data_IF_165345128236
#
_entry.id   IF_165345128236
#
_cell.length_a   1.000
_cell.length_b   1.000
_cell.length_c   1.000
_cell.angle_alpha   90.00
_cell.angle_beta   90.00
_cell.angle_gamma   90.00
#
_symmetry.space_group_name_H-M   'P 1'
#
loop_
_entity.id
_entity.type
_entity.pdbx_description
1 polymer ?
#
# COMPACT_ATOMS: atom_id res chain seq x y z
N UNK A 1 -28.45 -31.83 41.01
CA UNK A 1 -28.37 -30.17 41.13
C UNK A 1 -26.63 -29.88 41.50
N UNK A 2 -25.91 -29.77 41.10
CA UNK A 2 -24.50 -29.55 41.40
C UNK A 2 -24.14 -27.94 41.17
N UNK A 3 -24.09 -27.33 42.00
CA UNK A 3 -24.40 -25.58 41.93
C UNK A 3 -22.73 -25.36 41.96
N UNK A 4 -22.32 -25.17 40.25
CA UNK A 4 -20.98 -24.60 39.72
C UNK A 4 -20.35 -23.50 40.96
N UNK A 5 -19.68 -24.18 41.58
CA UNK A 5 -18.78 -22.36 42.32
C UNK A 5 -18.25 -21.55 40.98
N UNK A 6 -18.62 -20.42 40.67
CA UNK A 6 -18.35 -19.52 39.52
C UNK A 6 -16.88 -19.50 39.22
N UNK A 7 -15.74 -19.97 39.25
CA UNK A 7 -14.82 -19.84 38.54
C UNK A 7 -14.93 -18.24 37.69
N UNK A 8 -14.34 -17.25 37.55
CA UNK A 8 -14.80 -16.22 37.15
C UNK A 8 -13.61 -16.69 35.77
N UNK A 9 -14.51 -16.71 34.32
CA UNK A 9 -14.33 -16.90 33.64
C UNK A 9 -12.68 -15.90 33.20
N UNK A 10 -12.02 -16.49 32.46
CA UNK A 10 -10.69 -15.55 32.20
C UNK A 10 -11.34 -14.51 31.32
N UNK A 11 -11.86 -13.90 30.62
CA UNK A 11 -12.83 -12.76 30.18
C UNK A 11 -13.11 -12.02 30.91
N UNK A 12 -13.98 -12.58 32.10
CA UNK A 12 -14.02 -11.47 33.45
C UNK A 12 -13.08 -10.79 34.07
N UNK A 13 -12.24 -11.85 34.34
CA UNK A 13 -10.55 -11.75 34.68
C UNK A 13 -9.92 -10.18 33.95
N UNK A 14 -10.17 -10.12 32.71
CA UNK A 14 -9.08 -9.56 31.79
C UNK A 14 -9.98 -8.00 31.85
N UNK A 15 -11.47 -8.39 32.06
CA UNK A 15 -12.47 -6.94 32.43
C UNK A 15 -11.88 -6.39 33.31
N UNK A 16 -11.99 -6.74 34.55
CA UNK A 16 -11.49 -6.08 35.87
C UNK A 16 -9.80 -5.78 35.61
N UNK A 17 -8.77 -6.93 35.00
CA UNK A 17 -7.71 -6.17 35.23
C UNK A 17 -7.80 -4.79 34.05
N UNK A 18 -8.38 -4.94 32.60
CA UNK A 18 -8.70 -3.18 32.00
C UNK A 18 -9.15 -2.30 32.87
N UNK A 19 -9.93 -2.55 33.36
CA UNK A 19 -10.75 -1.03 34.49
C UNK A 19 -9.26 -0.97 35.67
N UNK A 20 -8.81 -2.03 36.25
CA UNK A 20 -7.87 -1.11 36.63
C UNK A 20 -6.85 -0.68 36.12
N UNK A 21 -6.68 -0.54 34.83
CA UNK A 21 -5.15 -0.16 34.14
C UNK A 21 -6.04 1.05 33.63
N UNK A 22 -7.11 1.03 33.15
CA UNK A 22 -7.28 2.59 33.03
C UNK A 22 -7.79 3.60 33.94
N UNK A 23 -7.77 3.03 35.19
CA UNK A 23 -8.27 3.90 36.76
C UNK A 23 -6.99 4.23 36.67
N UNK A 24 -6.11 4.01 36.47
CA UNK A 24 -4.11 4.25 36.58
C UNK A 24 -4.53 5.56 35.64
N UNK A 25 -4.39 6.89 36.48
CA UNK A 25 -3.39 8.04 35.66
C UNK A 25 -2.11 7.42 35.10
N UNK A 26 -1.59 8.43 33.91
CA UNK A 26 -0.21 7.92 33.04
C UNK A 26 0.84 7.62 33.94
N UNK A 27 0.84 7.57 35.56
CA UNK A 27 1.80 7.66 36.19
C UNK A 27 2.16 5.79 36.41
N UNK A 28 1.08 4.90 35.49
CA UNK A 28 1.55 3.42 35.67
C UNK A 28 0.91 2.37 37.12
N UNK A 29 1.31 1.25 37.17
CA UNK A 29 0.76 0.66 37.85
C UNK A 29 1.71 -0.37 38.30
N UNK A 30 2.08 -1.04 39.26
CA UNK A 30 2.93 -2.51 39.74
C UNK A 30 2.27 -3.51 38.98
N UNK A 31 2.91 -4.65 39.05
CA UNK A 31 2.14 -5.98 38.74
C UNK A 31 1.66 -6.25 40.18
N UNK A 32 2.51 -6.15 41.34
CA UNK A 32 2.13 -6.96 42.35
C UNK A 32 0.68 -5.62 42.93
N UNK A 33 0.64 -4.69 42.19
CA UNK A 33 -0.34 -3.95 43.22
C UNK A 33 -1.81 -4.29 41.98
N UNK A 34 -1.78 -4.22 41.03
CA UNK A 34 -2.94 -4.82 40.10
C UNK A 34 -2.89 -6.65 40.87
N UNK A 35 -1.82 -7.48 41.24
CA UNK A 35 -2.68 -8.41 42.15
C UNK A 35 -2.88 -8.15 42.92
N UNK A 36 -3.40 -7.43 43.88
CA UNK A 36 -3.30 -6.83 45.27
C UNK A 36 -4.61 -6.63 44.77
N UNK A 37 -5.11 -5.81 43.88
CA UNK A 37 -6.48 -5.32 43.86
C UNK A 37 -7.45 -5.98 43.30
N UNK A 38 -7.08 -7.10 42.29
CA UNK A 38 -7.36 -8.33 41.46
C UNK A 38 -7.77 -9.64 42.83
N UNK A 39 -7.11 -9.56 43.67
CA UNK A 39 -7.61 -10.40 45.04
C UNK A 39 -8.72 -9.45 45.44
N UNK A 40 -8.55 -8.51 46.04
CA UNK A 40 -9.25 -7.79 46.85
C UNK A 40 -11.04 -8.01 46.00
N UNK A 41 -11.27 -7.90 44.64
CA UNK A 41 -12.05 -7.80 43.99
C UNK A 41 -12.49 -8.82 43.75
N UNK A 42 -11.86 -10.39 44.05
CA UNK A 42 -12.13 -11.00 43.80
C UNK A 42 -12.79 -11.68 45.51
N UNK A 43 -11.64 -11.18 46.63
CA UNK A 43 -12.66 -11.45 48.01
C UNK A 43 -13.82 -10.80 48.28
N UNK A 44 -14.41 -9.67 47.60
CA UNK A 44 -15.21 -9.04 47.76
C UNK A 44 -16.60 -9.56 46.83
N UNK A 45 -16.37 -9.89 45.78
CA UNK A 45 -17.40 -11.07 44.74
C UNK A 45 -17.82 -12.37 45.89
N UNK A 46 -16.54 -13.01 46.31
CA UNK A 46 -17.02 -13.97 46.96
C UNK A 46 -17.46 -13.90 47.85
N UNK A 47 -17.69 -12.83 48.94
CA UNK A 47 -18.01 -12.19 50.41
C UNK A 47 -19.98 -12.52 50.01
N UNK A 48 -20.06 -11.46 48.44
CA UNK A 48 -21.57 -11.30 47.71
C UNK A 48 -22.17 -12.64 47.86
N UNK A 49 -21.62 -13.69 46.98
CA UNK A 49 -21.90 -15.11 46.76
C UNK A 49 -21.92 -15.99 48.27
N UNK A 50 -23.08 -15.85 48.69
CA UNK A 50 -23.79 -16.76 50.15
C UNK A 50 -22.91 -17.96 49.52
N UNK A 51 -21.89 -18.21 50.55
CA UNK A 51 -21.20 -19.59 51.77
C UNK A 51 -20.13 -18.72 51.95
N UNK A 52 -19.72 -18.88 53.38
CA UNK A 52 -18.34 -18.63 54.29
C UNK A 52 -18.09 -20.65 54.21
N UNK A 53 -17.23 -20.63 52.86
CA UNK A 53 -15.91 -21.52 53.18
C UNK A 53 -14.82 -21.21 52.56
N UNK A 54 -13.62 -20.83 53.65
CA UNK A 54 -12.11 -21.09 53.25
C UNK A 54 -12.02 -21.58 52.01
N UNK A 55 -11.93 -20.89 50.94
CA UNK A 55 -11.95 -21.49 49.67
C UNK A 55 -10.71 -20.44 49.08
N UNK A 56 -9.73 -20.63 49.92
CA UNK A 56 -8.17 -20.05 48.65
C UNK A 56 -9.18 -19.50 47.93
N UNK A 57 -8.76 -17.93 47.33
CA UNK A 57 -8.70 -17.59 46.17
C UNK A 57 -8.04 -18.16 44.76
N UNK A 58 -8.54 -18.88 43.68
CA UNK A 58 -7.98 -19.59 42.83
C UNK A 58 -6.39 -18.82 42.14
N UNK A 59 -5.37 -19.05 41.94
CA UNK A 59 -3.90 -18.53 41.68
C UNK A 59 -4.47 -18.02 40.27
N UNK A 60 -4.71 -16.85 39.90
CA UNK A 60 -4.72 -15.85 39.26
C UNK A 60 -3.23 -15.88 38.17
N UNK A 61 -3.15 -16.60 37.28
CA UNK A 61 -2.31 -16.54 35.96
C UNK A 61 -1.88 -15.11 35.88
N UNK A 62 -1.56 -14.35 36.31
CA UNK A 62 -1.42 -12.24 36.31
C UNK A 62 -0.95 -12.19 34.64
N UNK A 63 -0.01 -12.96 34.13
CA UNK A 63 0.87 -12.93 33.21
C UNK A 63 -0.37 -13.29 31.70
N UNK A 64 -1.07 -14.29 31.75
CA UNK A 64 -2.14 -15.01 30.72
C UNK A 64 -3.44 -13.62 30.46
N UNK A 65 -3.85 -12.78 31.78
CA UNK A 65 -4.97 -12.36 31.94
C UNK A 65 -3.93 -10.98 31.31
N UNK A 66 -3.00 -10.50 31.35
CA UNK A 66 -2.49 -8.94 30.64
C UNK A 66 -2.38 -9.61 29.45
N UNK A 67 -1.64 -10.74 28.83
CA UNK A 67 -1.57 -11.05 27.48
C UNK A 67 -3.06 -11.24 26.81
N UNK A 68 -4.45 -11.02 27.14
CA UNK A 68 -5.74 -10.73 26.78
C UNK A 68 -5.92 -9.36 26.83
N UNK A 69 -5.03 -8.64 27.31
CA UNK A 69 -5.66 -7.00 27.23
C UNK A 69 -4.62 -6.36 27.48
N UNK A 70 -3.62 -7.03 25.95
CA UNK A 70 -2.28 -6.27 25.90
C UNK A 70 -2.77 -4.98 24.46
N UNK A 71 -3.98 -4.94 24.35
CA UNK A 71 -4.09 -4.05 23.43
C UNK A 71 -4.67 -2.23 24.07
N UNK A 72 -4.68 -2.34 25.72
CA UNK A 72 -4.92 -1.62 26.47
C UNK A 72 -3.42 -0.95 27.46
N UNK A 73 -2.25 -1.30 27.04
CA UNK A 73 -1.34 -0.97 27.76
C UNK A 73 0.10 -1.49 27.24
N UNK A 74 1.13 -0.61 28.30
CA UNK A 74 2.24 -1.49 27.54
C UNK A 74 2.71 -1.70 29.39
N UNK A 75 3.72 -2.56 28.88
CA UNK A 75 4.78 -2.63 30.22
C UNK A 75 6.36 -2.84 30.32
N UNK A 76 6.73 -1.94 30.93
CA UNK A 76 8.00 -1.74 31.26
C UNK A 76 8.33 -2.11 32.52
N UNK A 77 9.29 -3.02 32.85
CA UNK A 77 10.18 -3.18 34.01
C UNK A 77 9.30 -3.58 35.47
N UNK A 78 8.17 -4.21 34.84
CA UNK A 78 7.04 -4.60 35.71
C UNK A 78 6.04 -3.89 35.92
N UNK A 79 5.88 -2.67 35.32
CA UNK A 79 5.01 -1.63 35.72
C UNK A 79 4.04 -1.25 34.31
N UNK A 80 2.56 -1.46 34.37
CA UNK A 80 1.75 -1.97 33.38
C UNK A 80 1.26 -0.31 33.50
N UNK A 81 1.75 0.49 31.85
CA UNK A 81 1.38 1.49 32.06
C UNK A 81 -0.15 1.61 30.75
N UNK A 82 -1.40 2.46 30.45
CA UNK A 82 -2.12 2.66 30.20
C UNK A 82 -1.78 3.27 28.47
N UNK A 83 -1.97 2.38 27.89
CA UNK A 83 -1.98 2.85 26.33
C UNK A 83 -2.88 2.88 25.11
N UNK A 84 -2.95 4.02 24.53
CA UNK A 84 -4.12 3.72 23.24
C UNK A 84 -3.34 3.30 22.33
N UNK A 85 -3.50 2.05 21.92
CA UNK A 85 -2.97 1.30 21.01
C UNK A 85 -3.80 1.31 19.80
N UNK A 86 -5.14 1.92 19.97
CA UNK A 86 -5.68 2.22 18.73
C UNK A 86 -5.39 3.92 18.07
N UNK A 87 -4.98 4.71 18.99
CA UNK A 87 -4.57 6.11 18.33
C UNK A 87 -2.85 5.98 17.62
N UNK A 88 -2.02 4.93 18.82
CA UNK A 88 -1.14 4.72 18.22
C UNK A 88 -0.67 4.03 16.95
N UNK A 89 -1.33 3.28 16.75
CA UNK A 89 -1.58 2.41 15.65
C UNK A 89 -1.94 3.13 14.14
N UNK A 90 -2.79 4.40 14.33
CA UNK A 90 -3.48 4.90 13.40
C UNK A 90 -2.77 5.88 13.28
N UNK A 91 -1.80 7.06 13.89
CA UNK A 91 -0.70 7.24 14.07
C UNK A 91 0.23 6.95 12.92
N UNK A 92 0.68 5.54 13.69
CA UNK A 92 2.09 4.81 12.53
C UNK A 92 1.02 4.45 11.10
N UNK A 93 0.24 4.37 10.88
CA UNK A 93 -0.76 3.82 9.69
C UNK A 93 -1.23 5.15 8.36
N UNK A 94 -1.24 6.79 9.31
CA UNK A 94 -0.83 7.95 8.65
C UNK A 94 0.76 8.10 7.74
N UNK A 95 1.77 7.06 8.68
CA UNK A 95 3.08 7.08 7.83
C UNK A 95 2.92 6.33 7.26
N UNK A 96 2.62 5.45 6.84
CA UNK A 96 3.04 3.89 6.51
C UNK A 96 3.11 4.12 4.77
N UNK A 97 4.24 3.74 3.88
CA UNK A 97 4.06 3.54 2.17
C UNK A 97 3.10 2.76 1.77
N UNK A 98 2.54 2.75 0.94
CA UNK A 98 1.35 2.41 0.26
C UNK A 98 1.60 0.48 0.11
N UNK A 99 3.24 0.04 -0.13
CA UNK A 99 3.76 -0.66 -0.49
C UNK A 99 3.24 -1.61 1.01
N UNK A 100 3.13 -0.95 2.02
CA UNK A 100 3.23 -1.86 3.32
C UNK A 100 4.41 -1.71 3.80
N UNK A 101 5.21 -2.14 5.01
CA UNK A 101 5.87 -2.28 5.81
C UNK A 101 6.45 -3.27 6.41
N UNK A 102 7.46 -3.89 6.30
CA UNK A 102 8.34 -5.12 7.08
C UNK A 102 7.63 -5.15 8.70
N UNK A 103 8.23 -5.83 9.17
CA UNK A 103 7.95 -6.31 10.48
C UNK A 103 9.06 -5.35 11.41
N UNK A 104 10.10 -5.20 10.97
CA UNK A 104 11.47 -4.44 11.44
C UNK A 104 11.11 -2.54 11.44
N UNK A 105 10.35 -2.38 10.24
CA UNK A 105 10.17 -0.99 9.90
C UNK A 105 9.27 -0.50 10.95
N UNK A 106 7.86 -1.16 10.91
CA UNK A 106 6.65 -1.26 11.73
C UNK A 106 7.29 -0.92 13.30
N UNK A 107 7.76 -2.35 13.58
CA UNK A 107 8.48 -1.85 14.95
C UNK A 107 9.05 -0.13 15.37
N UNK A 108 10.10 0.23 14.43
CA UNK A 108 10.62 1.13 14.70
C UNK A 108 9.54 2.32 14.77
N UNK A 109 8.75 2.43 13.45
CA UNK A 109 7.61 3.33 14.07
C UNK A 109 6.93 3.42 15.12
N UNK A 110 6.13 2.06 15.77
CA UNK A 110 5.47 1.87 16.90
C UNK A 110 6.46 2.82 18.31
N UNK A 111 7.97 2.03 17.90
CA UNK A 111 8.60 2.87 18.87
C UNK A 111 9.00 4.41 19.24
N UNK A 112 8.84 5.01 18.03
CA UNK A 112 8.40 6.52 17.63
C UNK A 112 7.21 7.14 18.37
N UNK A 113 6.05 6.36 18.64
CA UNK A 113 5.19 6.55 18.91
C UNK A 113 5.03 6.19 20.65
N UNK A 114 5.33 5.51 20.60
CA UNK A 114 5.54 4.61 21.93
C UNK A 114 6.91 4.32 22.47
N UNK A 115 7.89 4.59 23.11
CA UNK A 115 8.90 4.28 23.40
C UNK A 115 8.96 3.43 24.51
N UNK A 116 7.85 2.93 25.35
CA UNK A 116 7.94 1.99 26.07
C UNK A 116 7.92 0.36 25.11
N UNK A 117 6.97 0.47 24.19
CA UNK A 117 6.89 -0.66 23.71
C UNK A 117 7.55 -2.03 23.20
N UNK A 118 7.48 -3.06 23.46
CA UNK A 118 8.33 -4.07 23.58
C UNK A 118 7.70 -4.70 23.03
N UNK A 119 8.36 -5.40 21.66
CA UNK A 119 7.88 -6.57 20.30
C UNK A 119 8.07 -7.79 20.74
N UNK A 120 8.56 -8.33 22.48
CA UNK A 120 8.89 -9.41 22.48
C UNK A 120 7.25 -10.23 22.55
N UNK A 121 7.43 -11.55 21.91
CA UNK A 121 6.33 -12.08 22.41
C UNK A 121 5.63 -12.41 23.38
N UNK A 122 6.94 -12.34 24.97
CA UNK A 122 6.56 -12.32 26.15
C UNK A 122 5.98 -11.29 26.68
N UNK A 123 5.94 -10.13 26.19
CA UNK A 123 5.10 -8.81 26.08
C UNK A 123 3.76 -8.96 25.60
N UNK A 124 3.85 -9.45 24.07
CA UNK A 124 2.65 -9.30 23.48
C UNK A 124 1.75 -10.38 23.77
N UNK A 125 2.49 -11.38 24.07
CA UNK A 125 2.04 -12.77 24.56
C UNK A 125 1.63 -13.83 23.18
N UNK A 126 2.06 -13.11 22.10
CA UNK A 126 1.89 -13.70 21.18
C UNK A 126 2.97 -12.51 19.42
N UNK A 127 3.14 -13.53 18.32
CA UNK A 127 3.67 -13.15 17.39
C UNK A 127 3.01 -11.74 16.96
N UNK A 128 4.21 -10.30 16.55
CA UNK A 128 3.46 -9.24 16.19
C UNK A 128 2.19 -9.51 15.09
N UNK A 129 2.42 -10.17 13.74
CA UNK A 129 1.63 -10.48 13.11
C UNK A 129 0.09 -11.08 13.61
N UNK A 130 0.27 -12.14 14.80
CA UNK A 130 -1.26 -12.17 15.58
C UNK A 130 -2.08 -11.23 16.28
N UNK A 131 -0.88 -10.15 17.23
CA UNK A 131 -1.33 -9.61 17.61
C UNK A 131 -1.92 -8.32 16.97
N UNK A 132 -1.28 -7.66 15.73
CA UNK A 132 -1.93 -7.17 14.96
C UNK A 132 -3.35 -7.35 14.48
N UNK A 133 -3.56 -8.86 13.55
CA UNK A 133 -4.38 -9.36 13.12
C UNK A 133 -5.65 -9.68 13.89
N UNK A 134 -5.33 -9.54 15.22
CA UNK A 134 -6.38 -9.99 16.59
C UNK A 134 -7.08 -8.57 16.68
N UNK A 135 -6.51 -7.81 17.02
CA UNK A 135 -6.46 -6.16 17.64
C UNK A 135 -7.16 -5.31 16.71
N UNK A 136 -6.04 -4.89 15.76
CA UNK A 136 -6.09 -3.63 14.56
C UNK A 136 -6.11 -3.80 13.47
N UNK A 137 -6.82 -5.36 13.27
CA UNK A 137 -6.88 -5.43 11.80
C UNK A 137 -8.22 -4.70 11.03
N UNK A 138 -8.77 -4.10 11.70
CA UNK A 138 -9.66 -2.67 11.25
C UNK A 138 -9.20 -1.82 10.61
N UNK A 139 -7.75 -1.61 11.21
CA UNK A 139 -6.37 -0.41 10.62
C UNK A 139 -5.27 -0.39 9.37
N UNK A 140 -4.98 -2.12 9.75
CA UNK A 140 -3.89 -2.58 9.24
C UNK A 140 -4.16 -4.19 8.92
N UNK A 141 -4.23 -4.26 7.31
CA UNK A 141 -3.90 -5.70 7.12
C UNK A 141 -2.83 -6.29 6.73
N UNK A 142 -2.68 -7.76 8.20
CA UNK A 142 -1.55 -8.04 7.59
C UNK A 142 -1.44 -9.31 6.83
N UNK A 143 -0.31 -9.32 5.36
CA UNK A 143 -0.31 -10.64 4.26
C UNK A 143 0.58 -11.10 4.61
N UNK A 144 1.65 -11.81 3.89
CA UNK A 144 2.66 -12.52 3.65
C UNK A 144 2.84 -12.29 2.13
N UNK A 145 4.46 -12.08 2.12
CA UNK A 145 5.25 -11.46 1.21
C UNK A 145 5.25 -12.92 0.25
N UNK A 146 4.90 -12.69 -1.01
CA UNK A 146 5.21 -14.29 -1.90
C UNK A 146 6.56 -14.43 -2.26
N UNK A 147 7.15 -13.96 -2.47
CA UNK A 147 8.65 -14.22 -2.35
C UNK A 147 9.16 -14.56 -1.22
N UNK A 148 9.45 -13.83 0.25
CA UNK A 148 9.99 -14.05 1.40
C UNK A 148 9.11 -14.91 2.69
N UNK A 149 7.87 -15.03 2.17
CA UNK A 149 6.97 -15.27 3.33
C UNK A 149 6.68 -14.84 4.84
N UNK A 150 7.55 -13.70 4.47
CA UNK A 150 7.52 -12.62 6.19
C UNK A 150 6.18 -12.10 6.01
N UNK A 151 5.96 -11.72 7.19
CA UNK A 151 4.50 -10.79 7.75
C UNK A 151 4.92 -9.04 6.74
N UNK A 152 3.93 -8.92 5.66
CA UNK A 152 3.93 -7.64 5.37
C UNK A 152 2.99 -6.71 5.91
N UNK A 153 2.68 -5.49 6.48
CA UNK A 153 1.79 -4.99 7.10
C UNK A 153 0.95 -3.80 6.21
N UNK A 154 0.05 -3.76 5.94
CA UNK A 154 -0.72 -2.68 5.01
C UNK A 154 -1.69 -1.56 5.74
N UNK A 155 -1.86 -0.45 5.34
CA UNK A 155 -2.89 0.15 6.04
C UNK A 155 -3.97 -0.77 5.24
N UNK A 156 -5.01 -1.23 6.09
CA UNK A 156 -6.45 -1.46 5.55
C UNK A 156 -7.07 -0.33 4.77
N UNK A 157 -6.93 -0.40 3.69
CA UNK A 157 -8.24 0.86 2.85
C UNK A 157 -9.27 0.12 3.39
N UNK A 158 -9.54 1.99 3.72
CA UNK A 158 -11.04 1.74 4.01
C UNK A 158 -11.71 1.77 2.57
N UNK A 159 -13.08 0.86 2.76
CA UNK A 159 -13.78 0.42 1.59
C UNK A 159 -14.08 1.22 0.43
N UNK A 160 -13.43 0.78 -0.59
CA UNK A 160 -13.09 1.89 -1.84
C UNK A 160 -14.64 2.85 -2.24
N UNK A 161 -14.23 4.20 -1.75
CA UNK A 161 -15.58 4.80 -2.26
C UNK A 161 -16.47 4.53 -3.39
N UNK A 162 -17.88 4.53 -3.55
CA UNK A 162 -18.18 3.87 -4.88
C UNK A 162 -17.83 4.81 -5.99
N UNK A 163 -17.29 5.61 -6.15
CA UNK A 163 -16.27 6.58 -7.13
C UNK A 163 -15.32 5.68 -7.39
N UNK A 164 -14.03 5.62 -6.46
CA UNK A 164 -12.63 4.96 -6.73
C UNK A 164 -13.46 3.41 -6.98
N UNK A 165 -14.24 2.77 -6.73
CA UNK A 165 -14.50 1.56 -6.90
C UNK A 165 -15.28 1.33 -8.47
N UNK A 166 -15.82 2.20 -8.98
CA UNK A 166 -16.02 2.67 -10.16
C UNK A 166 -15.43 2.40 -11.00
N UNK A 167 -13.80 3.39 -10.82
CA UNK A 167 -13.12 3.83 -11.77
C UNK A 167 -12.33 2.03 -12.04
N UNK A 168 -11.97 1.72 -10.85
CA UNK A 168 -11.59 0.05 -10.58
C UNK A 168 -12.13 -1.00 -11.01
N UNK A 169 -13.37 -1.26 -11.16
CA UNK A 169 -14.07 -1.48 -12.23
C UNK A 169 -13.88 -1.57 -13.98
N UNK A 170 -14.12 -0.13 -13.83
CA UNK A 170 -13.66 -0.06 -15.51
C UNK A 170 -12.66 0.36 -15.62
N UNK A 171 -11.42 0.19 -15.32
CA UNK A 171 -10.01 0.06 -15.36
C UNK A 171 -9.94 -1.51 -15.59
N UNK A 172 -10.48 -2.65 -14.82
CA UNK A 172 -10.60 -4.25 -15.13
C UNK A 172 -10.94 -4.36 -16.03
N UNK A 173 -12.30 -3.80 -16.61
CA UNK A 173 -13.07 -4.22 -17.50
C UNK A 173 -12.48 -3.72 -19.30
N UNK A 174 -11.71 -2.85 -18.85
CA UNK A 174 -10.95 -2.50 -20.07
C UNK A 174 -9.34 -3.45 -19.98
N UNK A 175 -9.30 -4.42 -19.08
CA UNK A 175 -8.27 -5.24 -18.64
C UNK A 175 -6.82 -4.41 -17.85
N UNK A 176 -6.90 -3.37 -17.44
CA UNK A 176 -6.31 -2.07 -17.02
C UNK A 176 -6.02 -3.01 -14.97
N UNK A 177 -5.28 -2.59 -14.86
CA UNK A 177 -4.83 -2.98 -13.03
C UNK A 177 -4.61 -1.33 -12.29
N UNK A 178 -3.97 -0.35 -13.09
CA UNK A 178 -4.17 0.15 -12.22
C UNK A 178 -4.65 2.05 -13.09
N UNK A 179 -4.72 3.34 -12.86
CA UNK A 179 -5.27 4.29 -13.28
C UNK A 179 -3.85 5.03 -14.52
N UNK A 180 -3.85 5.07 -15.61
CA UNK A 180 -2.56 5.04 -16.14
C UNK A 180 -2.47 6.86 -15.66
N UNK A 181 -0.68 7.24 -15.88
CA UNK A 181 -0.49 8.51 -16.04
C UNK A 181 -1.46 9.11 -17.28
N UNK A 182 -1.70 8.51 -18.34
CA UNK A 182 -2.40 8.78 -19.46
C UNK A 182 -3.41 7.99 -19.85
N UNK A 183 -4.87 8.76 -19.12
CA UNK A 183 -5.70 8.02 -19.70
C UNK A 183 -6.63 8.68 -20.74
N UNK A 184 -6.88 7.82 -21.68
CA UNK A 184 -8.33 8.48 -22.90
C UNK A 184 -9.43 8.77 -21.52
N UNK A 185 -9.67 9.34 -21.11
CA UNK A 185 -11.21 9.48 -20.38
C UNK A 185 -12.50 9.16 -21.25
N UNK A 186 -12.63 9.08 -22.16
CA UNK A 186 -13.60 8.87 -23.08
C UNK A 186 -13.78 7.78 -23.41
N UNK A 187 -13.01 6.75 -23.13
CA UNK A 187 -13.17 5.42 -22.54
C UNK A 187 -13.32 4.91 -21.21
N UNK A 188 -13.29 5.47 -20.43
CA UNK A 188 -13.90 5.10 -19.28
C UNK A 188 -14.93 5.49 -18.89
N UNK A 189 -15.37 6.87 -19.32
CA UNK A 189 -17.01 7.10 -19.27
C UNK A 189 -17.70 6.01 -19.73
N UNK A 190 -18.09 5.52 -20.47
CA UNK A 190 -19.01 4.24 -20.79
C UNK A 190 -19.16 3.21 -19.78
N UNK A 191 -17.86 2.95 -18.93
CA UNK A 191 -17.94 1.74 -18.09
C UNK A 191 -17.77 2.26 -16.50
N UNK A 192 -18.21 3.62 -16.77
CA UNK A 192 -18.89 4.43 -15.34
C UNK A 192 -20.22 4.13 -14.64
N UNK A 193 -20.95 3.67 -14.10
CA UNK A 193 -22.45 4.12 -13.49
C UNK A 193 -22.84 5.65 -14.07
N UNK A 194 -23.86 6.03 -14.88
CA UNK A 194 -24.36 7.10 -15.44
C UNK A 194 -24.49 7.92 -14.33
N UNK A 195 -25.11 8.06 -13.29
CA UNK A 195 -24.46 9.25 -12.35
C UNK A 195 -23.14 9.54 -11.91
N UNK A 196 -22.26 8.56 -12.35
CA UNK A 196 -20.54 9.22 -11.49
C UNK A 196 -20.22 9.08 -12.90
N UNK A 197 -20.45 9.37 -14.23
CA UNK A 197 -20.15 9.87 -15.58
C UNK A 197 -19.82 11.21 -15.70
N UNK A 198 -18.46 11.69 -15.51
CA UNK A 198 -18.10 13.47 -15.50
C UNK A 198 -18.58 13.86 -16.79
N UNK A 199 -19.46 14.65 -16.97
CA UNK A 199 -19.74 15.31 -18.44
C UNK A 199 -17.94 15.91 -19.08
N UNK A 200 -18.11 15.96 -20.14
CA UNK A 200 -17.21 17.08 -21.38
C UNK A 200 -16.08 17.84 -20.14
N UNK A 201 -14.64 17.60 -20.05
CA UNK A 201 -13.97 18.44 -19.59
C UNK A 201 -14.43 18.65 -17.90
N UNK A 202 -14.85 17.63 -17.07
CA UNK A 202 -15.30 17.79 -15.87
C UNK A 202 -14.54 16.82 -15.10
N UNK A 203 -13.45 16.05 -15.69
CA UNK A 203 -12.96 14.49 -15.52
C UNK A 203 -11.52 15.32 -14.72
N UNK A 204 -11.06 15.67 -14.61
CA UNK A 204 -9.62 16.85 -13.75
C UNK A 204 -10.54 16.79 -12.18
N UNK A 205 -11.85 17.73 -12.59
CA UNK A 205 -12.31 17.73 -10.91
C UNK A 205 -13.15 16.79 -10.40
N UNK A 206 -13.51 15.99 -11.21
CA UNK A 206 -13.78 14.57 -10.58
C UNK A 206 -13.12 13.64 -9.65
N UNK A 207 -11.18 13.53 -10.70
CA UNK A 207 -10.18 12.72 -10.29
C UNK A 207 -10.11 13.74 -9.69
N UNK A 208 -9.70 15.05 -8.90
CA UNK A 208 -8.82 15.56 -7.78
C UNK A 208 -10.37 15.79 -6.41
N UNK A 209 -11.09 15.25 -6.29
CA UNK A 209 -11.88 14.74 -5.76
C UNK A 209 -11.37 13.82 -4.49
N UNK A 210 -11.35 14.21 -3.10
CA UNK A 210 -10.41 13.52 -2.34
C UNK A 210 -10.92 12.15 -2.06
N UNK A 211 -12.49 11.82 -2.49
CA UNK A 211 -12.83 10.02 -2.71
C UNK A 211 -12.25 9.88 -3.67
N UNK A 212 -11.50 10.17 -4.71
CA UNK A 212 -10.80 9.29 -5.76
C UNK A 212 -9.61 9.65 -5.72
N UNK A 213 -9.17 10.86 -5.10
CA UNK A 213 -7.71 11.37 -5.25
C UNK A 213 -6.60 10.15 -4.66
N UNK A 214 -7.53 9.77 -3.15
CA UNK A 214 -7.18 8.90 -1.94
C UNK A 214 -6.59 7.77 -2.89
N UNK A 215 -7.40 7.22 -3.87
CA UNK A 215 -6.86 5.88 -4.07
C UNK A 215 -6.34 5.95 -5.39
N UNK A 216 -5.98 7.16 -6.32
CA UNK A 216 -5.23 6.95 -7.50
C UNK A 216 -3.91 7.99 -7.44
N UNK A 217 -2.80 7.80 -7.97
CA UNK A 217 -2.20 8.79 -8.29
C UNK A 217 -2.51 9.75 -9.01
N UNK A 218 -3.09 10.85 -8.97
CA UNK A 218 -4.28 11.75 -9.89
C UNK A 218 -3.02 12.95 -10.29
N UNK A 219 -1.81 13.64 -9.48
CA UNK A 219 -0.79 14.62 -9.98
C UNK A 219 0.17 14.12 -9.58
N UNK A 220 0.69 13.28 -11.17
CA UNK A 220 1.45 12.84 -11.66
C UNK A 220 2.66 13.65 -12.63
N UNK A 221 3.52 14.77 -12.00
CA UNK A 221 4.30 16.37 -12.57
C UNK A 221 5.36 15.12 -13.69
N UNK A 222 4.61 15.08 -14.93
CA UNK A 222 5.44 14.13 -15.75
C UNK A 222 6.11 15.44 -16.88
N UNK A 223 7.49 15.89 -16.59
CA UNK A 223 7.73 16.55 -17.77
C UNK A 223 8.75 16.18 -18.87
N UNK A 224 7.87 15.49 -19.68
CA UNK A 224 8.24 15.46 -21.20
C UNK A 224 9.14 16.30 -22.24
N UNK A 225 10.58 17.06 -22.12
CA UNK A 225 11.08 17.44 -23.01
C UNK A 225 11.05 17.12 -23.90
N UNK A 226 9.95 17.95 -25.31
CA UNK A 226 10.06 17.61 -26.40
C UNK A 226 10.93 18.03 -27.12
N UNK A 227 12.14 18.19 -28.52
CA UNK A 227 12.56 18.71 -28.96
C UNK A 227 12.19 19.54 -29.96
N UNK A 228 12.18 21.08 -29.88
CA UNK A 228 11.07 21.68 -30.89
C UNK A 228 11.53 21.90 -32.50
N UNK A 229 11.03 21.15 -33.35
CA UNK A 229 11.37 21.03 -34.80
C UNK A 229 11.95 19.28 -35.01
N UNK A 230 11.31 18.57 -34.09
CA UNK A 230 11.66 17.12 -34.97
C UNK A 230 10.70 16.07 -35.51
N UNK A 231 11.47 15.58 -36.83
CA UNK A 231 10.50 15.33 -37.40
C UNK A 231 9.27 13.97 -37.67
N UNK A 232 8.56 13.78 -38.64
CA UNK A 232 7.26 13.29 -38.38
C UNK A 232 7.42 11.79 -37.97
N UNK A 233 8.70 11.46 -37.44
CA UNK A 233 9.06 10.25 -36.79
C UNK A 233 9.67 10.23 -35.32
N UNK A 234 9.24 9.71 -34.44
CA UNK A 234 9.63 9.29 -32.66
C UNK A 234 9.90 8.27 -32.53
N UNK A 235 10.81 7.65 -31.62
CA UNK A 235 11.45 6.02 -31.45
C UNK A 235 11.16 6.71 -29.51
N UNK A 236 10.09 5.68 -29.38
CA UNK A 236 10.02 5.89 -27.89
C UNK A 236 10.89 4.43 -27.14
N UNK A 237 11.84 4.60 -26.62
CA UNK A 237 12.21 3.20 -26.09
C UNK A 237 12.32 2.74 -24.30
N UNK A 238 11.94 1.49 -24.52
CA UNK A 238 11.48 0.89 -22.99
C UNK A 238 13.21 1.38 -22.35
N UNK A 239 13.57 2.04 -22.07
CA UNK A 239 15.30 1.51 -21.32
C UNK A 239 15.21 1.27 -20.29
N UNK A 240 14.24 0.21 -19.30
CA UNK A 240 14.05 -0.81 -18.14
C UNK A 240 13.91 -1.93 -18.60
N UNK A 241 13.31 -2.27 -19.99
CA UNK A 241 13.75 -3.44 -20.38
C UNK A 241 14.38 -3.72 -21.66
N UNK A 242 15.36 -3.07 -22.18
CA UNK A 242 15.64 -2.98 -23.41
C UNK A 242 17.10 -2.79 -23.08
N UNK A 243 18.46 -3.38 -23.63
CA UNK A 243 19.76 -2.85 -23.80
C UNK A 243 19.60 -1.95 -24.43
N UNK A 244 19.96 -0.60 -24.27
CA UNK A 244 20.07 0.67 -24.76
C UNK A 244 21.20 0.91 -25.61
N UNK A 245 22.15 0.23 -25.55
CA UNK A 245 23.20 -0.10 -27.00
C UNK A 245 23.26 -0.44 -28.28
N UNK A 246 22.11 -1.54 -27.84
CA UNK A 246 21.50 -2.25 -29.36
C UNK A 246 20.31 -1.28 -29.73
N UNK A 247 19.89 -0.06 -29.14
CA UNK A 247 19.12 0.98 -30.30
C UNK A 247 19.88 1.29 -31.52
N UNK A 248 21.30 1.89 -31.43
CA UNK A 248 21.93 1.96 -32.84
C UNK A 248 21.86 0.78 -34.03
N UNK A 249 21.42 -0.27 -33.54
CA UNK A 249 21.41 -1.34 -34.73
C UNK A 249 20.34 -1.43 -35.00
N UNK A 250 19.08 -1.06 -34.03
CA UNK A 250 17.42 -1.08 -34.38
C UNK A 250 17.26 -0.09 -35.19
N UNK A 251 17.69 0.92 -34.67
CA UNK A 251 17.30 2.30 -36.05
C UNK A 251 18.36 1.85 -37.38
N UNK A 252 19.35 1.06 -37.62
CA UNK A 252 20.22 0.87 -38.63
C UNK A 252 18.72 -0.05 -39.21
N UNK A 253 18.23 -1.38 -38.84
CA UNK A 253 17.91 -2.30 -39.20
C UNK A 253 16.91 -1.60 -39.87
N UNK A 254 15.83 -0.77 -39.19
CA UNK A 254 14.30 -0.08 -39.39
C UNK A 254 14.38 1.13 -40.79
N UNK A 255 16.04 1.44 -40.92
CA UNK A 255 16.04 2.50 -41.98
C UNK A 255 15.73 3.89 -41.31
N UNK A 256 16.22 4.25 -40.02
CA UNK A 256 15.30 5.38 -38.93
C UNK A 256 16.92 6.08 -38.93
N UNK A 257 16.80 6.79 -39.57
CA UNK A 257 18.23 7.59 -39.33
C UNK A 257 18.31 8.95 -38.25
N UNK A 258 19.17 9.40 -37.05
CA UNK A 258 18.62 10.47 -36.27
C UNK A 258 19.05 11.86 -36.62
N UNK A 259 18.82 12.11 -37.94
CA UNK A 259 18.35 13.40 -38.50
C UNK A 259 16.90 13.49 -39.21
N UNK A 260 16.47 12.76 -38.88
CA UNK A 260 14.70 12.28 -39.41
C UNK A 260 14.07 11.27 -38.93
N UNK A 261 14.79 11.33 -37.05
CA UNK A 261 13.38 10.76 -36.00
C UNK A 261 14.45 11.25 -34.75
N UNK A 262 13.71 11.51 -34.06
CA UNK A 262 13.56 11.99 -32.37
C UNK A 262 13.52 10.47 -31.67
N UNK A 263 14.53 10.42 -31.03
CA UNK A 263 14.94 9.28 -30.10
C UNK A 263 14.46 10.01 -28.89
N UNK A 264 13.69 8.85 -27.81
CA UNK A 264 13.73 9.39 -26.41
C UNK A 264 13.56 8.06 -26.15
N UNK A 265 14.93 7.83 -24.51
CA UNK A 265 14.55 6.62 -23.99
C UNK A 265 14.18 7.24 -22.55
N UNK A 266 13.28 5.97 -22.17
CA UNK A 266 12.49 6.42 -21.16
C UNK A 266 13.05 5.30 -19.75
N UNK A 267 14.14 5.77 -18.65
CA UNK A 267 15.08 5.42 -17.60
C UNK A 267 14.40 5.38 -15.90
N UNK A 268 14.61 4.81 -15.36
CA UNK A 268 14.76 5.22 -13.70
C UNK A 268 15.76 5.94 -13.39
N UNK A 269 15.72 6.90 -12.00
CA UNK A 269 16.37 7.96 -12.06
C UNK A 269 18.09 6.67 -11.42
N UNK A 270 18.15 5.81 -11.55
CA UNK A 270 19.14 4.85 -10.67
C UNK A 270 20.08 4.35 -11.91
N UNK A 271 19.58 4.50 -13.26
CA UNK A 271 20.16 4.32 -14.32
C UNK A 271 21.31 5.40 -15.12
N UNK A 272 22.19 4.83 -15.62
CA UNK A 272 23.44 5.74 -15.70
C UNK A 272 22.59 6.94 -17.52
N UNK A 273 22.57 7.87 -17.36
CA UNK A 273 22.35 8.26 -18.50
C UNK A 273 22.83 8.17 -20.27
N UNK A 274 22.03 8.07 -20.80
CA UNK A 274 22.59 7.85 -22.13
C UNK A 274 22.75 9.28 -23.04
N UNK A 275 21.81 10.25 -22.85
CA UNK A 275 21.73 11.29 -23.44
C UNK A 275 21.06 11.97 -23.13
N UNK A 276 21.47 13.62 -23.00
CA UNK A 276 20.79 15.02 -22.23
C UNK A 276 19.29 14.95 -22.58
N UNK A 277 18.37 14.18 -23.89
CA UNK A 277 17.41 14.01 -23.83
C UNK A 277 16.59 12.67 -23.33
N UNK A 278 17.42 12.43 -22.77
CA UNK A 278 16.01 10.98 -21.77
C UNK A 278 15.13 11.30 -21.21
N UNK A 279 14.42 10.23 -20.56
CA UNK A 279 13.39 10.62 -19.86
C UNK A 279 13.39 10.09 -18.26
N UNK A 280 13.77 11.19 -17.54
CA UNK A 280 13.94 10.03 -16.07
C UNK A 280 12.23 10.05 -15.60
N UNK A 281 12.39 8.77 -15.53
CA UNK A 281 10.81 8.48 -14.80
C UNK A 281 10.85 8.21 -13.28
N UNK A 282 9.88 8.97 -12.55
CA UNK A 282 9.82 8.29 -11.08
C UNK A 282 10.03 7.18 -11.10
N UNK A 283 9.94 6.26 -9.47
CA UNK A 283 10.11 4.54 -9.35
C UNK A 283 9.03 4.23 -9.21
N UNK A 284 7.76 4.61 -9.33
CA UNK A 284 6.41 4.08 -8.87
C UNK A 284 5.72 4.30 -10.58
N UNK A 285 5.96 4.71 -10.86
CA UNK A 285 5.95 4.69 -12.59
C UNK A 285 6.01 3.03 -13.59
N UNK A 286 5.25 3.14 -14.18
CA UNK A 286 5.12 2.27 -15.13
C UNK A 286 5.71 2.69 -16.29
N UNK A 287 6.65 1.98 -17.74
CA UNK A 287 7.45 2.50 -18.72
C UNK A 287 6.51 2.58 -19.66
N UNK A 288 5.04 1.92 -19.85
CA UNK A 288 4.11 1.59 -20.19
C UNK A 288 3.08 3.01 -20.52
N UNK A 289 2.86 3.50 -19.32
CA UNK A 289 2.01 4.34 -19.10
C UNK A 289 2.77 5.73 -19.65
N UNK A 290 3.85 5.91 -19.36
CA UNK A 290 4.95 7.02 -19.47
C UNK A 290 5.17 7.28 -21.10
N UNK A 291 5.37 6.10 -21.44
CA UNK A 291 5.38 6.39 -23.21
C UNK A 291 3.87 6.35 -23.90
N UNK A 292 3.18 5.93 -23.28
CA UNK A 292 1.43 6.32 -23.51
C UNK A 292 1.24 7.78 -23.74
N UNK A 293 1.61 8.51 -22.32
CA UNK A 293 1.59 9.54 -22.19
C UNK A 293 2.51 10.86 -23.52
N UNK A 294 3.38 10.31 -23.41
CA UNK A 294 4.52 11.31 -24.50
C UNK A 294 3.65 10.69 -26.17
N UNK A 295 3.41 9.80 -26.48
CA UNK A 295 2.63 9.17 -27.65
C UNK A 295 0.95 10.25 -27.92
N UNK A 296 0.24 10.15 -26.98
CA UNK A 296 -0.87 10.81 -27.11
C UNK A 296 -0.29 12.51 -27.37
N UNK A 297 0.43 12.65 -26.88
CA UNK A 297 0.90 14.51 -26.87
C UNK A 297 2.08 14.43 -27.95
N UNK A 298 2.07 13.38 -28.88
CA UNK A 298 2.86 13.44 -29.98
C UNK A 298 1.94 13.44 -31.46
N UNK A 299 0.87 12.05 -31.62
CA UNK A 299 -0.42 12.56 -32.12
C UNK A 299 -1.11 13.07 -32.21
N UNK A 300 -0.92 14.31 -31.82
CA UNK A 300 -1.82 15.49 -32.22
C UNK A 300 -1.37 16.20 -33.24
N UNK A 301 -0.36 15.59 -34.00
CA UNK A 301 0.40 16.55 -35.03
C UNK A 301 0.13 15.25 -36.53
N UNK A 302 -0.63 15.59 -37.37
CA UNK A 302 -0.45 14.96 -38.54
C UNK A 302 0.09 14.47 -39.12
N UNK A 303 0.34 13.23 -38.76
CA UNK A 303 1.45 12.11 -40.27
C UNK A 303 2.30 11.76 -39.16
N UNK A 304 2.27 11.99 -37.62
CA UNK A 304 3.31 11.24 -36.92
C UNK A 304 3.30 9.57 -36.80
N UNK A 305 4.65 9.40 -36.96
CA UNK A 305 4.87 7.76 -36.76
C UNK A 305 5.66 7.46 -35.37
N UNK A 306 5.03 6.72 -34.75
CA UNK A 306 5.60 6.16 -33.77
C UNK A 306 6.31 5.08 -33.15
N UNK A 307 7.80 4.93 -33.10
CA UNK A 307 7.88 3.35 -32.91
C UNK A 307 8.39 3.55 -31.62
N UNK A 308 7.56 2.24 -30.65
CA UNK A 308 8.12 1.88 -29.22
C UNK A 308 8.67 0.59 -28.99
N UNK A 309 9.75 0.51 -28.88
CA UNK A 309 11.05 -0.25 -28.69
C UNK A 309 10.60 -0.78 -26.71
N UNK A 310 10.47 -2.04 -27.11
CA UNK A 310 10.42 -2.50 -25.28
C UNK A 310 11.23 -3.86 -25.79
N UNK A 311 11.59 -4.78 -24.42
CA UNK A 311 11.57 -6.35 -24.48
C UNK A 311 10.70 -7.23 -24.84
N UNK A 312 10.90 -8.27 -25.68
CA UNK A 312 9.69 -8.87 -25.66
C UNK A 312 9.13 -9.56 -24.75
N UNK A 313 9.57 -9.97 -23.39
CA UNK A 313 8.89 -10.09 -22.42
C UNK A 313 7.60 -8.97 -21.96
N UNK A 314 8.04 -7.90 -22.10
CA UNK A 314 7.06 -6.49 -22.11
C UNK A 314 6.28 -6.22 -23.57
N UNK A 315 6.32 -7.01 -24.59
CA UNK A 315 5.16 -6.75 -25.22
C UNK A 315 3.57 -7.00 -25.22
N UNK A 316 3.24 -7.78 -24.61
CA UNK A 316 2.32 -8.05 -24.18
C UNK A 316 1.63 -6.79 -23.36
N UNK A 317 2.65 -6.92 -22.11
CA UNK A 317 1.84 -5.48 -21.33
C UNK A 317 1.96 -4.57 -22.10
N UNK A 318 2.82 -3.75 -23.18
CA UNK A 318 3.02 -2.48 -24.23
C UNK A 318 1.32 -2.50 -25.29
N UNK A 319 1.06 -4.07 -25.63
CA UNK A 319 0.04 -3.91 -26.49
C UNK A 319 -1.33 -3.75 -25.64
N UNK A 320 -1.26 -4.01 -24.77
CA UNK A 320 -2.65 -3.93 -23.73
C UNK A 320 -2.74 -2.51 -23.42
N UNK A 321 -1.82 -1.94 -22.69
CA UNK A 321 -1.34 -0.61 -21.49
C UNK A 321 -1.75 0.23 -23.50
N UNK A 322 -1.17 -0.08 -24.63
CA UNK A 322 -1.21 1.08 -25.92
C UNK A 322 -2.43 0.97 -26.72
N UNK A 323 -3.14 0.06 -26.12
CA UNK A 323 -4.11 -0.37 -27.05
C UNK A 323 -5.23 0.49 -27.89
N UNK A 324 -5.64 1.18 -26.86
CA UNK A 324 -6.23 2.73 -27.42
C UNK A 324 -5.91 3.75 -28.21
N UNK A 325 -4.68 3.76 -28.22
CA UNK A 325 -3.28 4.82 -29.09
C UNK A 325 -3.86 3.75 -30.47
N UNK A 326 -3.64 2.69 -30.22
CA UNK A 326 -3.27 1.90 -31.67
C UNK A 326 -5.18 1.86 -32.42
N UNK A 327 -5.60 2.07 -31.82
CA UNK A 327 -7.13 1.34 -32.01
C UNK A 327 -7.77 3.06 -32.45
N UNK A 328 -7.28 4.17 -32.21
CA UNK A 328 -7.43 5.35 -32.32
C UNK A 328 -7.02 6.17 -33.74
N UNK A 329 -7.59 7.40 -34.08
CA UNK A 329 -6.61 7.53 -35.56
C UNK A 329 -5.31 8.36 -35.32
N UNK A 330 -4.68 7.76 -34.10
CA UNK A 330 -3.12 7.73 -34.14
C UNK A 330 -2.52 6.11 -34.74
N UNK A 331 -2.67 6.36 -35.90
CA UNK A 331 -2.62 5.15 -37.26
C UNK A 331 -0.88 4.77 -37.22
N UNK A 332 0.03 5.92 -36.86
CA UNK A 332 1.35 5.56 -36.58
C UNK A 332 1.76 5.01 -35.91
N UNK A 333 1.56 4.70 -34.65
CA UNK A 333 2.13 3.67 -33.88
C UNK A 333 2.51 2.22 -34.16
N UNK A 334 3.68 2.09 -33.86
CA UNK A 334 4.22 0.33 -34.33
C UNK A 334 5.37 -0.04 -33.10
N UNK A 335 4.64 -1.23 -32.42
CA UNK A 335 5.42 -1.64 -31.36
C UNK A 335 6.97 -2.71 -31.55
N UNK A 336 7.80 -2.10 -31.51
CA UNK A 336 9.05 -3.26 -31.70
C UNK A 336 9.41 -4.13 -30.50
N UNK A 337 9.76 -5.23 -30.68
CA UNK A 337 10.40 -5.98 -29.92
C UNK A 337 11.83 -5.94 -30.40
N UNK A 338 12.75 -6.30 -28.87
CA UNK A 338 14.01 -6.89 -28.87
C UNK A 338 14.02 -8.06 -27.77
N UNK A 339 15.42 -8.62 -27.94
CA UNK A 339 15.99 -9.63 -26.71
C UNK A 339 15.75 -8.47 -25.97
N UNK A 340 15.44 -8.87 -24.32
CA UNK A 340 15.73 -8.34 -23.16
C UNK A 340 16.95 -8.59 -22.63
N UNK A 341 17.29 -7.23 -21.42
CA UNK A 341 18.42 -7.52 -20.59
C UNK A 341 17.88 -8.66 -19.75
N UNK A 342 19.48 -9.47 -19.84
CA UNK A 342 19.03 -10.62 -18.26
C UNK A 342 19.28 -9.19 -17.21
N UNK A 343 18.42 -9.27 -16.46
CA UNK A 343 18.81 -8.80 -14.80
C UNK A 343 19.79 -9.33 -14.59
N UNK A 344 20.54 -8.99 -13.97
CA UNK A 344 21.16 -9.90 -12.82
C UNK A 344 20.60 -10.03 -11.59
N UNK A 345 20.72 -11.14 -11.14
CA UNK A 345 19.99 -11.27 -9.60
C UNK A 345 20.40 -10.70 -8.89
#
# INVERSE_FOLDING_TARGET
MRRCATALSSTALAAVVRGIIQSVKPAGVSLTEIGLKLKEHMSATMERGTVARSVEAPSVNLEEVLKEVNDAHCLCDSVVYPCDWAAVVRNVAGTMPWEGLIEADLIHRLLENEPRFQSAEASLGEPLCQWMSRHFHHIIRVSRSVTRGVPVYRVREEAATAEAAAIHNALQLLGRGNLPVYTDFALIAPHLPGPMSPAEGGWMRFLEQESVSRHFDVRVDVSVRLAPGCSPTSVCVDGTSVDVSRISEFMREKALSQSVCSVKVFRRADDPGWSTDDVVMQGFLDPEHVIGAAIASLCQRDGANVYVVCAESAQERYKAALADLMSSSCSGVTLCALPGVALAQ
#
